data_IF_130042843306
#
_entry.id   IF_130042843306
#
_cell.length_a   1.000
_cell.length_b   1.000
_cell.length_c   1.000
_cell.angle_alpha   90.00
_cell.angle_beta   90.00
_cell.angle_gamma   90.00
#
_symmetry.space_group_name_H-M   'P 1'
#
loop_
_entity.id
_entity.type
_entity.pdbx_description
1 polymer ?
#
# COMPACT_ATOMS: atom_id res chain seq x y z
N UNK A 1 -2.44 12.87 -12.98
CA UNK A 1 -1.29 13.53 -11.78
C UNK A 1 -1.26 12.16 -10.66
N UNK A 2 0.09 12.01 -10.57
CA UNK A 2 0.21 10.92 -9.27
C UNK A 2 1.13 11.61 -7.84
N UNK A 3 1.04 10.59 -7.36
CA UNK A 3 1.88 10.46 -6.09
C UNK A 3 2.43 9.61 -5.77
N UNK A 4 3.67 9.42 -4.94
CA UNK A 4 4.11 8.37 -4.47
C UNK A 4 4.05 7.75 -3.25
N UNK A 5 3.77 6.51 -3.25
CA UNK A 5 3.94 5.54 -1.40
C UNK A 5 5.30 5.83 -1.27
N UNK A 6 6.10 6.18 -0.26
CA UNK A 6 7.27 6.98 0.14
C UNK A 6 7.40 5.33 1.57
N UNK A 7 8.67 4.53 1.09
CA UNK A 7 9.18 3.98 1.90
C UNK A 7 10.52 3.89 2.28
N UNK A 8 10.96 4.30 3.55
CA UNK A 8 12.18 5.03 3.88
C UNK A 8 12.21 6.45 3.32
N UNK A 9 13.45 6.51 2.67
CA UNK A 9 13.74 7.80 1.90
C UNK A 9 13.03 7.65 0.24
N UNK A 10 12.63 6.43 -0.24
CA UNK A 10 12.44 5.73 -1.97
C UNK A 10 11.17 6.58 -2.22
N UNK A 11 11.22 7.06 -3.15
CA UNK A 11 10.11 8.13 -4.29
C UNK A 11 9.18 7.09 -5.34
N UNK A 12 10.46 5.42 -5.65
CA UNK A 12 9.75 5.16 -6.73
C UNK A 12 8.86 4.45 -7.12
N UNK A 13 7.84 4.02 -6.23
CA UNK A 13 6.42 3.75 -5.97
C UNK A 13 5.43 4.91 -6.23
N UNK A 14 5.43 5.32 -8.11
CA UNK A 14 4.62 6.49 -7.94
C UNK A 14 3.39 6.09 -8.97
N UNK A 15 2.24 6.53 -8.37
CA UNK A 15 0.93 5.81 -8.60
C UNK A 15 0.17 7.11 -8.77
N UNK A 16 -1.12 6.73 -9.38
CA UNK A 16 -1.93 7.97 -9.51
C UNK A 16 -2.46 8.36 -8.04
N UNK A 17 -3.40 9.56 -7.45
CA UNK A 17 -3.57 9.93 -6.89
C UNK A 17 -4.71 9.40 -5.93
N UNK A 18 -5.38 8.43 -6.76
CA UNK A 18 -6.80 7.79 -6.24
C UNK A 18 -6.40 6.00 -6.14
N UNK A 19 -5.18 6.27 -6.99
CA UNK A 19 -4.75 4.39 -6.07
C UNK A 19 -4.19 4.66 -4.76
N UNK A 20 -2.91 5.80 -4.56
CA UNK A 20 -2.53 6.09 -3.00
C UNK A 20 -3.52 6.23 -2.29
N UNK A 21 -4.70 6.84 -2.28
CA UNK A 21 -5.73 6.75 -1.41
C UNK A 21 -6.01 5.54 -0.81
N UNK A 22 -6.61 4.75 -1.87
CA UNK A 22 -7.05 3.02 -1.63
C UNK A 22 -6.35 2.35 -1.28
N UNK A 23 -5.32 2.73 -1.75
CA UNK A 23 -3.57 1.71 -1.28
C UNK A 23 -3.39 2.29 0.87
N UNK A 24 -4.03 2.87 1.45
CA UNK A 24 -3.99 3.26 2.41
C UNK A 24 -5.24 3.07 2.98
N UNK A 25 -6.28 3.15 2.35
CA UNK A 25 -8.07 2.45 2.95
C UNK A 25 -7.69 0.83 2.97
N UNK A 26 -6.89 0.35 1.63
CA UNK A 26 -7.52 -1.34 1.92
C UNK A 26 -6.00 -1.54 3.37
N UNK A 27 -5.08 -0.60 3.26
CA UNK A 27 -4.25 -1.19 4.76
C UNK A 27 -5.03 -1.22 5.99
N UNK A 28 -5.69 0.04 6.32
CA UNK A 28 -6.37 0.05 7.10
C UNK A 28 -7.60 -0.83 7.87
N UNK A 29 -8.45 -1.30 6.32
CA UNK A 29 -9.32 -1.86 6.31
C UNK A 29 -9.30 -3.51 6.69
N UNK A 30 -7.74 -4.16 6.13
CA UNK A 30 -7.53 -5.66 6.89
C UNK A 30 -6.96 -5.10 8.13
N UNK A 31 -6.21 -3.95 8.40
CA UNK A 31 -6.11 -4.11 9.90
C UNK A 31 -7.82 -4.03 10.70
N UNK A 32 -8.19 -3.18 10.47
CA UNK A 32 -9.13 -3.26 11.21
C UNK A 32 -9.84 -5.04 11.69
N UNK A 33 -10.04 -6.12 10.24
CA UNK A 33 -10.59 -6.95 10.35
C UNK A 33 -9.38 -7.75 11.15
N UNK A 34 -8.28 -7.28 11.33
CA UNK A 34 -7.20 -8.32 12.21
C UNK A 34 -7.57 -7.65 13.57
N UNK A 35 -8.87 -7.00 14.29
CA UNK A 35 -8.59 -6.29 15.22
C UNK A 35 -7.36 -4.90 15.76
N UNK A 36 -6.77 -4.58 14.81
CA UNK A 36 -6.00 -3.14 14.74
C UNK A 36 -7.21 -1.87 14.77
N UNK A 37 -7.02 -1.19 15.77
CA UNK A 37 -7.36 0.15 15.49
C UNK A 37 -6.20 1.19 15.07
N UNK A 38 -5.76 1.30 13.85
CA UNK A 38 -5.15 1.46 12.95
C UNK A 38 -5.24 3.17 12.45
N UNK A 39 -6.92 3.41 12.55
CA UNK A 39 -7.30 4.34 11.58
C UNK A 39 -7.07 5.96 12.41
N UNK A 40 -6.45 5.90 13.81
CA UNK A 40 -5.71 6.70 14.48
C UNK A 40 -4.41 7.56 13.20
N UNK A 41 -3.98 6.75 12.52
CA UNK A 41 -3.17 7.40 11.14
C UNK A 41 -3.62 8.45 10.48
N UNK A 42 -4.77 8.68 10.56
CA UNK A 42 -5.27 9.74 9.64
C UNK A 42 -5.50 10.85 10.26
N UNK A 43 -5.31 10.52 11.90
CA UNK A 43 -5.46 11.98 12.29
C UNK A 43 -3.78 12.25 13.26
N UNK A 44 -3.25 11.01 13.30
CA UNK A 44 -1.62 11.19 13.96
C UNK A 44 -0.59 11.28 13.69
N UNK A 45 -0.70 10.69 11.73
CA UNK A 45 0.81 10.73 11.43
C UNK A 45 0.73 11.61 10.57
N UNK A 46 1.27 12.70 10.15
CA UNK A 46 1.68 13.54 9.78
C UNK A 46 1.52 13.21 8.05
N UNK A 47 2.70 12.11 7.84
CA UNK A 47 2.91 11.28 6.56
C UNK A 47 1.88 10.83 6.01
N UNK A 48 0.85 10.64 6.26
CA UNK A 48 -0.36 10.12 5.96
C UNK A 48 -1.45 11.13 6.18
N UNK A 49 -2.13 11.69 7.20
CA UNK A 49 -3.29 12.49 7.81
C UNK A 49 -3.23 13.67 6.41
N UNK A 50 -2.21 14.12 6.60
CA UNK A 50 -1.58 15.34 5.63
C UNK A 50 -1.90 15.26 4.56
N UNK A 51 -1.88 13.96 3.47
CA UNK A 51 -1.85 13.68 2.61
C UNK A 51 -2.17 12.79 1.82
N UNK A 52 -3.26 12.29 2.63
CA UNK A 52 -4.71 11.52 2.24
C UNK A 52 -5.29 12.40 1.19
N UNK A 53 -5.91 12.07 0.50
CA UNK A 53 -6.88 12.93 -0.75
C UNK A 53 -6.28 14.07 -1.20
N UNK A 54 -5.43 14.73 -0.90
CA UNK A 54 -3.96 15.55 -1.42
C UNK A 54 -3.64 15.22 -2.82
N UNK A 55 -3.27 15.72 -3.60
CA UNK A 55 -3.37 15.41 -4.59
C UNK A 55 -1.52 15.94 -5.17
N UNK A 56 -0.67 14.92 -5.71
CA UNK A 56 0.49 15.27 -5.98
C UNK A 56 1.38 15.00 -4.54
N UNK A 57 0.84 14.73 -3.51
CA UNK A 57 1.61 14.31 -1.73
C UNK A 57 1.73 13.03 -1.83
N UNK A 58 2.40 12.31 -1.62
CA UNK A 58 2.83 10.90 -1.45
C UNK A 58 2.42 10.71 -0.32
N UNK A 59 1.94 9.32 0.42
CA UNK A 59 1.73 9.04 1.50
C UNK A 59 3.08 8.49 2.28
N UNK A 60 3.92 8.47 3.56
CA UNK A 60 4.47 7.91 4.25
C UNK A 60 4.06 6.29 4.64
N UNK A 61 4.27 5.43 3.99
CA UNK A 61 4.41 4.12 4.50
C UNK A 61 4.93 3.82 5.94
N UNK A 62 6.09 4.06 6.39
CA UNK A 62 6.85 3.76 7.51
C UNK A 62 6.14 4.27 8.84
N UNK A 63 5.13 5.43 8.33
CA UNK A 63 4.39 5.64 9.71
C UNK A 63 3.18 4.94 9.82
N UNK A 64 3.13 3.28 9.59
CA UNK A 64 2.32 2.15 9.98
C UNK A 64 3.29 1.64 11.02
N UNK A 65 4.67 1.86 10.77
CA UNK A 65 5.38 1.45 12.23
C UNK A 65 5.11 1.09 13.50
N UNK A 66 4.60 2.42 13.70
CA UNK A 66 4.28 2.52 14.89
C UNK A 66 2.87 1.65 15.68
N UNK A 67 1.77 1.28 14.71
CA UNK A 67 0.34 0.64 14.88
C UNK A 67 0.85 -0.89 14.65
N UNK A 68 1.75 -1.28 13.89
CA UNK A 68 1.00 -2.46 13.01
C UNK A 68 2.93 -3.25 13.82
N UNK A 69 3.89 -2.49 14.86
CA UNK A 69 4.73 -3.53 15.32
C UNK A 69 6.20 -3.11 15.09
N UNK A 70 6.30 -2.20 14.26
CA UNK A 70 7.78 -1.69 13.07
C UNK A 70 7.67 -2.36 11.80
N UNK A 71 8.91 -2.27 11.37
CA UNK A 71 8.85 -2.58 9.95
C UNK A 71 8.56 -3.85 9.71
N UNK A 72 9.04 -5.40 10.46
CA UNK A 72 8.72 -6.00 10.14
C UNK A 72 7.05 -6.62 10.31
N UNK A 73 6.80 -5.65 11.28
CA UNK A 73 4.67 -6.09 11.24
C UNK A 73 3.91 -5.43 10.06
N UNK A 74 4.64 -4.32 9.43
CA UNK A 74 4.23 -3.40 8.01
C UNK A 74 4.13 -4.19 7.05
N UNK A 75 5.60 -4.94 6.96
CA UNK A 75 5.57 -5.94 5.83
C UNK A 75 5.25 -7.41 5.47
N UNK A 76 5.13 -7.75 6.93
CA UNK A 76 3.55 -8.83 7.10
C UNK A 76 2.17 -8.45 6.98
N UNK A 77 1.85 -6.81 7.40
CA UNK A 77 0.49 -6.78 6.54
C UNK A 77 0.25 -6.76 5.32
N UNK A 78 1.44 -6.26 4.23
CA UNK A 78 1.24 -6.17 3.13
C UNK A 78 0.70 -7.12 2.42
N UNK A 79 1.24 -8.81 2.47
CA UNK A 79 1.03 -9.89 2.66
C UNK A 79 -0.19 -10.35 3.35
N UNK A 80 -0.83 -10.10 4.31
CA UNK A 80 -2.15 -10.17 5.06
C UNK A 80 -2.96 -9.26 3.86
N UNK A 81 -2.88 -7.89 3.56
CA UNK A 81 -3.73 -7.16 2.49
C UNK A 81 -3.57 -7.65 1.51
N UNK A 82 -2.96 -8.59 0.33
CA UNK A 82 -3.01 -9.62 -0.38
C UNK A 82 -3.73 -10.88 -0.45
N UNK A 83 -3.61 -11.70 0.48
CA UNK A 83 -4.37 -12.78 0.64
C UNK A 83 -5.96 -11.95 0.96
N UNK A 84 -5.87 -11.03 1.44
CA UNK A 84 -7.34 -10.75 2.19
C UNK A 84 -7.89 -9.62 1.38
N UNK A 85 -7.84 -9.16 0.24
CA UNK A 85 -7.50 -8.13 -0.76
C UNK A 85 -9.50 -8.10 -0.87
N UNK A 86 -9.77 -9.37 -1.69
CA UNK A 86 -10.94 -9.85 -1.67
C UNK A 86 -12.35 -9.73 -1.05
N UNK A 87 -12.07 -9.69 0.50
CA UNK A 87 -12.43 -9.29 1.25
C UNK A 87 -12.55 -7.61 1.44
N UNK A 88 -12.18 -6.55 1.78
CA UNK A 88 -12.01 -5.28 1.56
C UNK A 88 -12.00 -4.83 0.18
N UNK A 89 -12.29 -5.67 -0.71
CA UNK A 89 -12.14 -4.53 -2.41
C UNK A 89 -13.54 -4.12 -2.40
N UNK A 90 -14.50 -4.61 -2.74
CA UNK A 90 -15.66 -3.35 -2.83
C UNK A 90 -15.83 -2.35 -1.62
N UNK A 91 -15.62 -2.72 -0.11
CA UNK A 91 -15.66 -1.64 0.74
C UNK A 91 -14.66 -0.71 0.71
N UNK A 92 -13.29 -0.82 -0.15
CA UNK A 92 -12.77 0.02 -0.98
C UNK A 92 -12.69 0.62 -2.14
N UNK A 93 -13.76 0.49 -2.85
CA UNK A 93 -14.04 0.95 -3.77
C UNK A 93 -13.45 0.03 -4.89
N UNK A 94 -12.46 -0.90 -5.43
CA UNK A 94 -12.02 -1.28 -5.66
C UNK A 94 -13.12 -2.02 -6.42
N UNK A 95 -12.96 -1.88 -8.37
CA UNK A 95 -13.40 -2.50 -9.46
C UNK A 95 -12.68 -4.20 -9.43
N UNK A 96 -13.27 -4.73 -10.45
CA UNK A 96 -11.82 -6.09 -10.75
C UNK A 96 -10.66 -5.92 -10.85
N UNK A 97 -10.83 -4.68 -12.59
CA UNK A 97 -9.41 -4.45 -12.50
C UNK A 97 -8.54 -3.52 -11.35
N UNK A 98 -9.36 -2.95 -10.53
CA UNK A 98 -8.76 -1.81 -9.70
C UNK A 98 -8.32 -2.97 -8.45
N UNK A 99 -8.65 -4.18 -8.08
CA UNK A 99 -7.87 -5.42 -7.47
C UNK A 99 -7.48 -5.76 -7.60
N UNK A 100 -6.34 -5.87 -8.86
CA UNK A 100 -5.47 -6.61 -9.97
C UNK A 100 -4.36 -5.96 -9.47
N UNK A 101 -4.96 -4.56 -9.81
CA UNK A 101 -3.71 -3.39 -9.80
C UNK A 101 -3.08 -3.47 -8.73
N UNK A 102 -3.82 -3.40 -7.52
CA UNK A 102 -3.93 -3.00 -5.97
C UNK A 102 -3.00 -4.27 -5.55
N UNK A 103 -3.18 -5.16 -5.95
CA UNK A 103 -2.56 -6.94 -5.62
C UNK A 103 -0.90 -6.67 -6.33
N UNK A 104 -0.75 -5.81 -7.68
CA UNK A 104 0.34 -5.79 -7.99
C UNK A 104 1.27 -4.68 -7.28
N UNK A 105 0.71 -3.73 -6.78
CA UNK A 105 1.10 -2.30 -5.85
C UNK A 105 1.65 -2.84 -4.24
N UNK A 106 0.49 -3.63 -3.90
CA UNK A 106 0.76 -4.83 -2.93
C UNK A 106 2.00 -5.20 -2.66
N UNK A 107 2.38 -6.05 -3.73
CA UNK A 107 3.16 -6.36 -3.97
C UNK A 107 4.68 -6.28 -4.46
N UNK A 108 4.54 -5.02 -5.33
CA UNK A 108 5.56 -4.01 -5.26
C UNK A 108 6.07 -3.50 -3.97
N UNK A 109 5.19 -2.92 -3.41
CA UNK A 109 5.43 -2.34 -1.82
C UNK A 109 6.33 -3.17 -1.09
N UNK A 110 5.84 -4.25 -1.10
CA UNK A 110 6.06 -5.74 0.01
C UNK A 110 7.92 -6.11 -0.14
N UNK A 111 8.25 -5.96 -1.71
CA UNK A 111 9.18 -6.15 -2.64
C UNK A 111 10.27 -5.21 -2.58
N UNK A 112 10.03 -4.22 -2.67
CA UNK A 112 10.58 -2.71 -2.19
C UNK A 112 10.96 -2.94 -0.39
N UNK A 113 9.75 -2.87 0.11
CA UNK A 113 10.24 -3.02 1.65
C UNK A 113 11.40 -4.47 1.89
N UNK A 114 11.65 -4.87 1.14
CA UNK A 114 12.99 -6.34 1.13
C UNK A 114 14.14 -6.02 0.77
N UNK A 115 14.18 -4.61 0.61
CA UNK A 115 15.25 -4.11 0.27
C UNK A 115 15.75 -4.11 -1.55
N UNK A 116 14.84 -4.68 -2.25
CA UNK A 116 15.15 -5.01 -3.49
C UNK A 116 14.14 -3.67 -4.48
N UNK A 117 15.27 -2.88 -5.40
CA UNK A 117 15.17 -1.54 -6.73
C UNK A 117 13.82 -1.43 -7.03
N UNK A 118 13.22 -0.95 -7.55
CA UNK A 118 11.97 -1.49 -8.64
C UNK A 118 12.39 -0.61 -10.15
N UNK A 119 12.39 -1.84 -10.68
CA UNK A 119 13.22 -1.75 -11.97
C UNK A 119 12.53 -0.45 -13.05
N UNK A 120 13.92 0.14 -13.48
CA UNK A 120 13.38 1.53 -14.54
C UNK A 120 12.56 1.06 -15.49
N UNK A 121 11.35 1.61 -16.02
CA UNK A 121 10.49 1.20 -17.00
C UNK A 121 9.02 0.17 -16.30
N UNK A 122 9.13 -0.22 -15.61
CA UNK A 122 8.19 -0.98 -14.85
C UNK A 122 7.09 -0.53 -14.94
N UNK A 123 5.43 -1.27 -15.20
CA UNK A 123 4.37 -0.89 -15.22
C UNK A 123 4.03 -1.84 -13.85
N UNK A 124 4.16 -0.80 -12.37
CA UNK A 124 3.43 -1.02 -11.29
C UNK A 124 2.06 -1.47 -11.39
N UNK A 125 1.34 -1.45 -12.31
CA UNK A 125 -0.65 -1.69 -12.26
C UNK A 125 -0.08 -3.03 -13.15
N UNK A 126 0.63 -3.61 -13.69
CA UNK A 126 0.59 -4.79 -15.01
C UNK A 126 1.84 -5.46 -14.43
N UNK A 127 3.24 -5.56 -14.36
CA UNK A 127 4.24 -5.86 -13.87
C UNK A 127 4.37 -6.75 -12.86
N UNK A 128 4.70 -7.74 -12.12
CA UNK A 128 4.53 -8.45 -10.67
C UNK A 128 6.22 -8.61 -10.58
N UNK A 129 6.37 -7.93 -9.11
CA UNK A 129 8.06 -8.08 -8.95
C UNK A 129 8.65 -9.15 -9.36
N UNK A 130 9.85 -9.40 -9.54
CA UNK A 130 10.15 -10.52 -9.32
C UNK A 130 9.94 -11.81 -8.42
N UNK A 131 10.19 -12.89 -8.79
CA UNK A 131 9.88 -13.85 -7.72
C UNK A 131 8.65 -13.88 -7.13
N UNK A 132 7.94 -12.73 -7.14
CA UNK A 132 6.65 -13.08 -6.59
C UNK A 132 5.31 -13.76 -7.93
N UNK A 133 5.21 -14.92 -7.12
CA UNK A 133 3.84 -15.75 -8.04
C UNK A 133 2.89 -15.36 -7.96
N UNK A 134 1.83 -15.12 -8.80
CA UNK A 134 0.58 -14.88 -9.01
C UNK A 134 -0.19 -15.74 -8.09
N UNK A 135 -0.50 -15.11 -6.91
CA UNK A 135 -0.75 -15.63 -5.48
C UNK A 135 -2.92 -15.97 -6.06
N UNK A 136 -2.72 -16.12 -7.36
CA UNK A 136 -4.58 -16.60 -7.41
C UNK A 136 -4.47 -18.06 -7.74
#
# INVERSE_FOLDING_TARGET
MGAPIIIGNSYDLWVSNSMKDTFCEVLTAVAALEGHDITAIYEQAPGVAGTYGVSGIGIHLDEFHHYLGGRAGVRHHLDLCRTRLDEVAESCGLSPAGSERMAHLLAWAAHHMDGHPIPEGCNLYEDWPPGSTDMR
#
